data_IF_830235845962
#
_entry.id   IF_830235845962
#
_cell.length_a   1.000
_cell.length_b   1.000
_cell.length_c   1.000
_cell.angle_alpha   90.00
_cell.angle_beta   90.00
_cell.angle_gamma   90.00
#
_symmetry.space_group_name_H-M   'P 1'
#
loop_
_entity.id
_entity.type
_entity.pdbx_description
1 polymer ?
#
# COMPACT_ATOMS: atom_id res chain seq x y z
N UNK A 1 3.57 9.77 14.58
CA UNK A 1 4.99 10.58 14.03
C UNK A 1 4.59 10.33 12.65
N UNK A 2 5.36 11.23 12.35
CA UNK A 2 5.46 10.90 10.44
C UNK A 2 7.00 11.71 10.03
N UNK A 3 7.85 10.74 9.33
CA UNK A 3 8.86 10.97 8.44
C UNK A 3 8.55 10.91 7.78
N UNK A 4 9.75 11.98 6.55
CA UNK A 4 9.76 11.71 5.46
C UNK A 4 10.95 10.89 4.52
N UNK A 5 10.97 10.36 3.70
CA UNK A 5 11.80 9.20 2.86
C UNK A 5 11.45 9.59 1.46
N UNK A 6 12.84 8.76 0.39
CA UNK A 6 13.01 9.22 -0.58
C UNK A 6 11.91 7.86 -1.28
N UNK A 7 10.31 8.66 -1.59
CA UNK A 7 8.62 8.34 -2.40
C UNK A 7 8.52 6.83 -1.23
N UNK A 8 7.80 6.26 -1.60
CA UNK A 8 7.02 4.97 -0.85
C UNK A 8 8.01 4.10 -0.69
N UNK A 9 8.77 3.90 -1.81
CA UNK A 9 9.74 2.53 -2.20
C UNK A 9 10.91 2.62 -0.96
N UNK A 10 11.25 4.10 -0.46
CA UNK A 10 12.34 3.98 0.93
C UNK A 10 11.23 4.20 1.69
N UNK A 11 10.04 4.35 1.67
CA UNK A 11 8.91 4.47 2.97
C UNK A 11 8.79 2.90 3.55
N UNK A 12 9.03 1.79 2.40
CA UNK A 12 8.79 0.61 2.94
C UNK A 12 9.91 -0.06 2.89
N UNK A 13 11.28 0.07 2.83
CA UNK A 13 12.50 -0.36 2.72
C UNK A 13 12.71 0.12 4.39
N UNK A 14 12.76 0.86 4.65
CA UNK A 14 12.86 1.55 5.76
C UNK A 14 12.09 1.37 7.21
N UNK A 15 10.99 1.08 6.74
CA UNK A 15 9.75 0.21 7.78
C UNK A 15 9.84 -1.28 7.95
N UNK A 16 10.43 -1.89 6.99
CA UNK A 16 10.15 -3.17 7.01
C UNK A 16 11.85 -3.53 7.37
N UNK A 17 12.97 -3.00 7.37
CA UNK A 17 14.11 -3.00 7.97
C UNK A 17 14.12 -2.32 9.35
N UNK A 18 13.20 -1.57 9.70
CA UNK A 18 12.86 -1.06 11.42
C UNK A 18 12.41 -2.25 12.00
N UNK A 19 11.65 -3.60 11.93
CA UNK A 19 10.54 -4.24 12.55
C UNK A 19 11.02 -5.48 11.83
N UNK A 20 11.70 -6.11 11.04
CA UNK A 20 11.93 -7.49 10.39
C UNK A 20 13.11 -7.48 11.09
N UNK A 21 13.51 -8.83 11.53
CA UNK A 21 14.65 -9.61 11.39
C UNK A 21 14.93 -11.06 10.81
N UNK A 22 16.19 -11.65 10.52
CA UNK A 22 16.23 -12.74 9.92
C UNK A 22 15.65 -13.72 10.77
N UNK A 23 14.82 -14.66 9.87
CA UNK A 23 13.89 -15.95 11.26
C UNK A 23 12.45 -15.28 11.19
N UNK A 24 12.07 -13.67 11.71
CA UNK A 24 10.51 -13.24 11.72
C UNK A 24 9.77 -13.70 10.55
N UNK A 25 8.57 -14.22 10.56
CA UNK A 25 7.11 -14.39 10.11
C UNK A 25 6.88 -13.47 9.66
N UNK A 26 6.61 -13.51 8.22
CA UNK A 26 6.14 -12.15 7.63
C UNK A 26 4.88 -12.49 6.61
N UNK A 27 3.88 -12.11 6.75
CA UNK A 27 2.07 -12.52 6.09
C UNK A 27 2.58 -11.11 4.93
N UNK A 28 2.59 -11.93 3.21
CA UNK A 28 2.01 -10.46 2.32
C UNK A 28 0.98 -10.87 1.47
N UNK A 29 -0.18 -9.78 1.32
CA UNK A 29 -0.65 -9.73 0.43
C UNK A 29 -0.76 -10.29 -0.65
N UNK A 30 -1.12 -11.46 -1.75
CA UNK A 30 -0.93 -11.80 -2.94
C UNK A 30 -1.94 -11.86 -3.97
N UNK A 31 -1.88 -11.39 -5.39
CA UNK A 31 -0.54 -10.52 -5.71
C UNK A 31 -0.53 -9.03 -5.45
N UNK A 32 0.37 -8.68 -4.83
CA UNK A 32 0.69 -7.40 -4.57
C UNK A 32 2.36 -6.57 -4.88
N UNK A 33 2.58 -5.63 -4.43
CA UNK A 33 3.86 -4.97 -4.81
C UNK A 33 4.99 -5.42 -4.13
N UNK A 34 5.70 -6.02 -5.08
CA UNK A 34 6.77 -6.61 -5.02
C UNK A 34 7.59 -6.82 -3.77
N UNK A 35 8.03 -5.29 -3.51
CA UNK A 35 9.09 -4.84 -2.44
C UNK A 35 8.07 -5.32 -0.75
N UNK A 36 6.89 -5.36 -1.15
CA UNK A 36 6.00 -5.75 0.26
C UNK A 36 6.55 -7.25 0.77
N UNK A 37 7.02 -8.02 -0.20
CA UNK A 37 6.83 -9.60 0.43
C UNK A 37 8.81 -9.49 -0.12
N UNK A 38 9.08 -9.00 -1.31
CA UNK A 38 10.87 -9.47 -1.59
C UNK A 38 11.61 -8.51 -0.60
N UNK A 39 11.82 -7.45 0.28
CA UNK A 39 12.26 -6.83 0.84
C UNK A 39 12.26 -7.79 2.29
N UNK A 40 10.96 -7.98 3.11
CA UNK A 40 11.47 -8.82 3.83
C UNK A 40 12.06 -10.65 3.80
N UNK A 41 12.17 -11.07 2.52
CA UNK A 41 12.35 -12.05 2.34
C UNK A 41 14.07 -12.09 1.71
N UNK A 42 14.50 -10.45 1.96
CA UNK A 42 15.84 -10.55 1.32
C UNK A 42 16.62 -10.12 2.86
N UNK A 43 15.80 -9.99 3.55
CA UNK A 43 16.25 -9.72 5.20
C UNK A 43 16.34 -10.94 5.78
N UNK A 44 15.71 -11.91 5.19
CA UNK A 44 15.87 -13.32 6.05
C UNK A 44 15.21 -13.66 6.39
N UNK A 45 13.62 -13.12 6.46
CA UNK A 45 12.50 -13.48 7.16
C UNK A 45 12.04 -14.46 6.09
N UNK A 46 10.84 -15.35 7.16
CA UNK A 46 10.24 -16.13 6.28
C UNK A 46 8.48 -15.81 5.83
N UNK A 47 8.87 -15.62 4.22
CA UNK A 47 7.36 -15.19 4.07
C UNK A 47 6.37 -16.00 3.29
N UNK A 48 5.21 -15.70 4.00
CA UNK A 48 4.04 -16.30 3.61
C UNK A 48 3.09 -15.87 2.92
N UNK A 49 2.30 -15.87 1.69
CA UNK A 49 1.24 -15.08 0.85
C UNK A 49 -0.25 -15.48 1.28
N UNK A 50 -0.98 -14.13 1.60
CA UNK A 50 -2.08 -14.10 1.92
C UNK A 50 -2.64 -13.98 0.48
N UNK A 51 -3.66 -15.00 -0.08
CA UNK A 51 -3.90 -15.35 -1.32
C UNK A 51 -5.09 -14.46 -1.82
N UNK A 52 -4.92 -13.24 -2.65
CA UNK A 52 -6.30 -12.66 -3.40
C UNK A 52 -7.10 -13.42 -4.13
N UNK A 53 -8.17 -13.56 -4.47
CA UNK A 53 -8.76 -14.67 -5.03
C UNK A 53 -9.50 -13.94 -6.45
N UNK A 54 -10.22 -14.10 -7.50
CA UNK A 54 -11.31 -13.48 -8.08
C UNK A 54 -12.39 -13.53 -7.55
N UNK A 55 -12.58 -15.14 -7.27
CA UNK A 55 -14.56 -15.54 -7.11
C UNK A 55 -14.72 -14.87 -5.41
N UNK A 56 -13.33 -14.34 -5.33
CA UNK A 56 -14.25 -13.25 -3.42
C UNK A 56 -14.21 -11.15 -4.14
N UNK A 57 -14.05 -11.40 -5.49
CA UNK A 57 -13.73 -9.92 -6.41
C UNK A 57 -12.51 -9.49 -5.32
N UNK A 58 -11.41 -10.37 -5.81
CA UNK A 58 -10.22 -9.76 -5.29
C UNK A 58 -10.23 -8.98 -3.44
N UNK A 59 -11.59 -9.32 -2.86
CA UNK A 59 -10.98 -9.11 -0.84
C UNK A 59 -10.21 -10.22 -0.68
N UNK A 60 -9.76 -9.53 0.37
CA UNK A 60 -8.99 -10.35 1.38
C UNK A 60 -9.84 -11.59 2.04
N UNK A 61 -9.45 -12.65 2.24
CA UNK A 61 -10.15 -13.63 2.89
C UNK A 61 -9.50 -13.63 4.04
N UNK A 62 -10.64 -12.71 5.20
CA UNK A 62 -10.02 -13.21 6.68
C UNK A 62 -9.71 -14.34 7.64
N UNK A 63 -10.81 -15.47 7.11
CA UNK A 63 -10.27 -17.01 7.87
C UNK A 63 -8.95 -17.27 7.01
N UNK A 64 -8.44 -17.02 5.87
CA UNK A 64 -7.60 -17.52 5.58
C UNK A 64 -6.18 -16.74 6.26
N UNK A 65 -6.40 -15.60 6.79
CA UNK A 65 -5.29 -14.77 7.60
C UNK A 65 -5.23 -15.16 8.99
N UNK A 66 -6.69 -15.36 9.97
CA UNK A 66 -6.46 -16.38 10.70
C UNK A 66 -5.84 -17.42 10.79
N UNK A 67 -5.69 -18.34 9.72
CA UNK A 67 -4.83 -19.58 9.44
C UNK A 67 -3.36 -19.05 9.32
N UNK A 68 -3.00 -18.05 8.79
CA UNK A 68 -1.62 -17.82 8.38
C UNK A 68 -1.38 -17.12 9.63
N UNK A 69 -1.74 -16.67 10.43
CA UNK A 69 -0.89 -15.98 11.28
C UNK A 69 -0.80 -17.08 12.51
N UNK A 70 0.51 -16.56 13.33
CA UNK A 70 1.79 -17.94 14.13
C UNK A 70 2.11 -16.43 15.11
N UNK A 71 2.29 -17.58 16.58
CA UNK A 71 3.24 -16.57 17.44
C UNK A 71 4.41 -15.66 17.25
N UNK A 72 4.95 -16.55 16.02
CA UNK A 72 6.23 -15.34 15.73
C UNK A 72 5.59 -14.36 14.51
N UNK A 73 4.50 -14.23 13.66
CA UNK A 73 4.27 -13.48 13.12
C UNK A 73 4.59 -11.90 13.78
N UNK A 74 5.55 -11.39 12.63
CA UNK A 74 6.44 -10.19 13.35
C UNK A 74 5.81 -8.99 12.49
N UNK A 75 5.36 -9.46 11.03
CA UNK A 75 4.24 -8.24 9.50
C UNK A 75 3.43 -8.77 9.22
N UNK A 76 2.70 -8.28 8.93
CA UNK A 76 1.68 -8.05 7.96
C UNK A 76 1.91 -6.92 7.19
N UNK A 77 1.90 -7.60 5.80
CA UNK A 77 2.28 -6.56 4.43
C UNK A 77 1.07 -6.47 3.73
N UNK A 78 -0.17 -5.01 3.71
CA UNK A 78 -1.15 -4.83 2.75
C UNK A 78 -0.98 -3.89 2.26
N UNK A 79 -1.45 -3.94 1.04
CA UNK A 79 -1.72 -2.76 0.01
C UNK A 79 -3.20 -1.61 -0.13
N UNK A 80 -3.35 -0.78 0.10
CA UNK A 80 -4.70 0.03 0.05
C UNK A 80 -4.85 1.18 0.23
N UNK A 81 -5.27 1.81 -1.74
CA UNK A 81 -5.67 0.70 -2.42
C UNK A 81 -5.02 0.00 -3.47
N UNK A 82 -5.50 -1.49 -3.52
CA UNK A 82 -4.24 -2.56 -3.74
C UNK A 82 -3.52 -2.07 -5.39
N UNK A 83 -2.10 -2.54 -5.35
CA UNK A 83 -1.58 -2.41 -6.82
C UNK A 83 -0.98 -3.89 -6.66
N UNK A 84 -1.74 -4.88 -7.93
CA UNK A 84 -1.94 -3.98 -9.14
C UNK A 84 -3.98 -4.54 -9.47
N UNK A 85 -4.58 -4.52 -8.41
CA UNK A 85 -6.05 -4.96 -8.77
C UNK A 85 -6.66 -3.94 -8.60
N UNK A 86 -6.48 -3.31 -7.64
CA UNK A 86 -7.74 -1.68 -7.53
C UNK A 86 -8.42 -1.95 -6.63
N UNK A 87 -8.55 -2.86 -5.72
CA UNK A 87 -9.59 -2.83 -4.99
C UNK A 87 -9.33 -1.83 -3.98
N UNK A 88 -10.46 -1.81 -2.39
CA UNK A 88 -9.91 -1.23 -1.50
C UNK A 88 -10.65 -1.81 -0.08
N UNK A 89 -10.13 -1.43 0.70
CA UNK A 89 -10.58 -2.29 1.38
C UNK A 89 -11.65 -1.36 2.61
N UNK A 90 -12.56 -1.86 3.10
CA UNK A 90 -13.79 -1.42 4.26
C UNK A 90 -13.05 -1.19 5.52
N UNK A 91 -13.96 -0.73 6.17
CA UNK A 91 -13.43 -0.38 7.48
C UNK A 91 -13.42 -1.51 8.46
N UNK A 92 -14.56 -2.47 7.93
CA UNK A 92 -14.85 -3.49 8.86
C UNK A 92 -13.47 -4.62 8.55
N UNK A 93 -13.15 -4.75 7.04
CA UNK A 93 -12.07 -5.56 7.07
C UNK A 93 -10.72 -5.14 7.55
N UNK A 94 -10.36 -3.52 7.64
CA UNK A 94 -9.01 -3.26 7.83
C UNK A 94 -9.58 -3.97 9.66
N UNK A 95 -10.48 -3.10 10.12
CA UNK A 95 -10.69 -3.58 12.29
C UNK A 95 -10.13 -5.00 11.79
N UNK A 96 -11.22 -6.01 11.52
CA UNK A 96 -10.55 -7.71 11.24
C UNK A 96 -9.46 -7.91 11.19
N UNK A 97 -8.23 -7.25 10.28
CA UNK A 97 -6.91 -7.14 10.80
C UNK A 97 -6.23 -6.72 11.71
N UNK A 98 -6.45 -5.62 12.01
CA UNK A 98 -6.62 -4.96 13.30
C UNK A 98 -5.81 -6.00 14.66
N UNK A 99 -7.50 -6.57 14.65
CA UNK A 99 -7.76 -7.42 15.69
C UNK A 99 -7.02 -8.90 15.92
N UNK A 100 -6.82 -9.34 14.16
CA UNK A 100 -5.90 -10.69 13.84
C UNK A 100 -4.26 -10.17 14.39
N UNK A 101 -4.03 -9.66 13.79
CA UNK A 101 -2.66 -8.86 14.16
C UNK A 101 -2.11 -8.32 15.87
N UNK A 102 -3.13 -7.81 16.10
CA UNK A 102 -3.21 -7.42 17.78
C UNK A 102 -3.26 -9.00 18.37
N UNK A 103 -3.50 -9.95 18.35
CA UNK A 103 -3.68 -11.32 18.81
C UNK A 103 -2.52 -11.90 19.24
N UNK A 104 -1.55 -11.77 17.81
CA UNK A 104 -0.62 -12.15 18.13
C UNK A 104 0.94 -10.80 18.27
N UNK A 105 0.25 -10.00 18.22
CA UNK A 105 1.54 -8.49 18.43
C UNK A 105 2.01 -8.01 17.50
N UNK A 106 1.79 -8.62 16.28
CA UNK A 106 2.36 -7.90 15.25
C UNK A 106 2.44 -6.74 14.75
N UNK A 107 3.40 -5.91 13.77
CA UNK A 107 2.41 -4.98 13.53
C UNK A 107 2.04 -5.06 11.77
N UNK A 108 1.11 -4.03 11.33
CA UNK A 108 0.49 -4.15 10.19
C UNK A 108 1.30 -3.20 8.93
N UNK A 109 2.04 -3.02 8.07
CA UNK A 109 2.39 -2.39 6.90
C UNK A 109 1.26 -2.29 6.07
N UNK A 110 0.78 -1.00 6.19
CA UNK A 110 -0.76 -0.42 5.02
C UNK A 110 0.34 0.40 4.20
N UNK A 111 1.15 0.09 2.49
CA UNK A 111 1.26 0.93 1.41
C UNK A 111 0.04 1.89 1.02
N UNK A 112 -0.49 2.82 1.21
CA UNK A 112 -1.45 3.82 1.10
C UNK A 112 -0.52 4.87 -0.68
N UNK A 113 -0.41 4.11 -1.00
CA UNK A 113 0.34 5.14 -2.20
C UNK A 113 -0.92 6.02 -3.11
N UNK A 114 -1.42 4.85 -3.30
CA UNK A 114 -2.73 4.93 -4.04
C UNK A 114 -4.00 5.16 -3.34
N UNK A 115 -4.27 6.32 -3.27
CA UNK A 115 -5.83 6.87 -2.58
C UNK A 115 -6.95 6.74 -3.76
N UNK A 116 -7.85 5.75 -3.29
CA UNK A 116 -8.89 6.23 -3.97
C UNK A 116 -9.92 7.34 -4.56
N UNK A 117 -9.51 7.75 -5.64
CA UNK A 117 -9.86 9.03 -6.38
C UNK A 117 -11.13 9.41 -6.50
N UNK A 118 -12.19 8.51 -6.37
CA UNK A 118 -13.89 8.77 -6.36
C UNK A 118 -14.03 9.00 -5.10
N UNK A 119 -13.52 8.85 -3.85
CA UNK A 119 -13.88 9.22 -2.32
C UNK A 119 -12.51 9.35 -1.42
N UNK A 120 -11.44 10.12 -1.39
CA UNK A 120 -10.72 10.00 -1.22
C UNK A 120 -10.60 10.90 0.15
N UNK A 121 -11.66 11.36 0.20
CA UNK A 121 -11.96 12.36 1.71
C UNK A 121 -12.00 11.53 2.51
N UNK A 122 -13.13 9.95 2.16
CA UNK A 122 -13.84 9.10 2.90
C UNK A 122 -12.86 7.87 3.29
N UNK A 123 -11.55 8.05 2.92
CA UNK A 123 -10.78 7.16 2.70
C UNK A 123 -10.17 6.63 4.26
N UNK A 124 -10.49 5.92 5.32
CA UNK A 124 -9.93 4.88 5.82
C UNK A 124 -8.52 4.54 6.28
N UNK A 125 -7.63 5.61 6.79
CA UNK A 125 -6.07 4.71 6.99
C UNK A 125 -6.09 3.92 8.34
N UNK A 126 -5.12 2.95 7.91
CA UNK A 126 -4.59 1.68 8.72
C UNK A 126 -4.03 2.41 10.01
N UNK A 127 -3.68 3.56 9.60
CA UNK A 127 -2.87 4.50 11.07
C UNK A 127 -4.35 4.67 11.92
N UNK A 128 -5.46 4.86 11.54
CA UNK A 128 -6.46 5.57 12.60
C UNK A 128 -7.29 3.95 13.02
N UNK A 129 -6.91 3.29 12.59
CA UNK A 129 -7.76 1.62 13.12
C UNK A 129 -6.99 0.67 13.90
N UNK A 130 -5.76 0.65 14.13
CA UNK A 130 -4.71 0.13 14.40
C UNK A 130 -3.30 0.78 14.93
N UNK A 131 -2.95 0.16 16.21
CA UNK A 131 -1.91 1.22 17.23
C UNK A 131 -0.55 1.04 16.81
N UNK A 132 -0.39 0.02 16.04
CA UNK A 132 1.14 -0.56 15.23
C UNK A 132 1.28 -0.72 14.26
N UNK A 133 -0.12 0.00 13.69
CA UNK A 133 0.41 0.26 12.21
C UNK A 133 1.50 0.82 11.71
N UNK A 134 1.76 0.24 10.54
CA UNK A 134 3.17 1.37 9.90
C UNK A 134 2.51 1.82 8.27
N UNK A 135 2.10 2.98 8.45
CA UNK A 135 1.42 3.52 6.75
C UNK A 135 2.61 4.21 5.96
N UNK A 136 2.90 3.63 5.26
CA UNK A 136 3.63 4.45 4.28
C UNK A 136 2.89 4.76 3.03
N UNK A 137 3.28 6.13 2.01
CA UNK A 137 2.68 7.22 1.18
C UNK A 137 3.46 7.86 0.83
N UNK A 138 3.67 8.72 -0.51
CA UNK A 138 3.77 9.40 -1.17
C UNK A 138 3.33 10.73 -2.17
N UNK A 139 3.75 11.57 -3.02
CA UNK A 139 3.45 12.48 -4.00
C UNK A 139 3.22 11.81 -5.08
N UNK A 140 3.96 10.28 -5.08
CA UNK A 140 4.27 10.05 -6.74
C UNK A 140 2.71 9.56 -7.83
N UNK A 141 1.88 8.80 -6.59
CA UNK A 141 0.93 8.28 -7.25
C UNK A 141 -0.73 8.70 -7.94
N UNK A 142 -1.19 9.22 -6.59
CA UNK A 142 -2.72 9.65 -5.91
C UNK A 142 -1.98 11.05 -6.75
N UNK A 143 -1.28 11.49 -6.60
CA UNK A 143 -0.69 13.07 -6.41
C UNK A 143 -0.04 13.17 -8.16
N UNK A 144 0.57 12.71 -8.69
CA UNK A 144 1.07 12.61 -10.05
C UNK A 144 2.27 13.34 -10.02
N UNK A 145 3.04 13.21 -9.14
CA UNK A 145 4.55 13.66 -8.83
C UNK A 145 5.70 12.74 -9.00
N UNK A 146 5.64 11.52 -9.72
CA UNK A 146 6.70 10.71 -9.13
C UNK A 146 8.20 11.15 -9.00
N UNK A 147 8.48 12.58 -9.65
CA UNK A 147 10.18 12.46 -10.25
C UNK A 147 10.41 13.61 -8.56
N UNK A 148 9.59 13.58 -7.52
CA UNK A 148 9.88 14.90 -6.56
C UNK A 148 10.56 14.08 -5.48
N UNK A 149 10.59 12.55 -5.88
CA UNK A 149 10.98 11.82 -4.87
C UNK A 149 10.67 11.70 -3.61
N UNK A 150 9.31 12.37 -3.10
CA UNK A 150 9.03 13.00 -1.41
C UNK A 150 7.87 11.46 -1.47
N UNK A 151 7.97 11.08 -0.13
CA UNK A 151 7.14 9.71 0.66
C UNK A 151 7.18 9.98 2.37
N UNK A 152 6.69 9.74 2.86
CA UNK A 152 6.22 9.48 4.62
C UNK A 152 6.15 8.19 5.44
N UNK A 153 5.93 8.17 6.14
CA UNK A 153 6.13 6.91 7.09
C UNK A 153 5.25 7.43 7.75
N UNK A 154 3.79 6.94 8.78
CA UNK A 154 3.47 7.25 9.64
C UNK A 154 3.19 5.65 10.57
N UNK A 155 3.99 5.94 11.60
CA UNK A 155 4.21 5.01 12.86
C UNK A 155 4.07 5.61 14.28
N UNK A 156 4.50 4.55 14.95
CA UNK A 156 4.27 5.17 16.45
C UNK A 156 5.77 5.85 17.05
N UNK A 157 6.21 6.31 18.38
CA UNK A 157 7.00 6.91 18.10
C UNK A 157 8.38 5.52 18.43
N UNK A 158 8.12 4.49 18.67
CA UNK A 158 8.94 3.44 19.15
C UNK A 158 9.79 2.77 17.15
N UNK A 159 8.66 2.74 16.65
CA UNK A 159 9.66 2.23 14.81
C UNK A 159 9.81 3.54 14.51
N UNK A 160 9.16 4.74 14.82
CA UNK A 160 9.92 6.30 14.05
C UNK A 160 11.09 6.34 13.96
N UNK A 161 11.54 6.17 15.93
CA UNK A 161 13.26 6.01 15.83
C UNK A 161 14.29 4.73 15.22
N UNK A 162 13.49 4.01 14.96
CA UNK A 162 14.16 2.96 14.38
C UNK A 162 14.31 3.69 12.77
N UNK A 163 13.03 3.88 12.42
CA UNK A 163 13.24 4.54 11.01
C UNK A 163 14.39 5.59 10.57
N UNK A 164 14.24 6.42 11.45
CA UNK A 164 15.28 7.49 11.75
C UNK A 164 16.60 6.93 11.64
N UNK A 165 16.83 5.68 12.35
CA UNK A 165 18.42 5.21 12.16
C UNK A 165 18.83 4.62 11.08
N UNK A 166 18.15 4.19 9.87
CA UNK A 166 18.20 3.46 8.90
C UNK A 166 18.09 4.84 7.67
N UNK A 167 17.08 5.56 8.21
CA UNK A 167 16.71 7.17 7.12
C UNK A 167 18.59 7.58 6.71
N UNK A 168 18.76 7.32 8.31
CA UNK A 168 20.51 7.87 7.66
C UNK A 168 21.53 7.15 7.29
N UNK A 169 21.10 5.88 6.73
CA UNK A 169 21.93 5.01 5.34
C UNK A 169 21.32 5.59 3.95
N UNK A 170 19.92 5.23 3.92
CA UNK A 170 18.87 4.95 2.81
C UNK A 170 19.34 6.61 2.42
N UNK A 171 18.96 7.91 2.92
CA UNK A 171 18.46 8.96 2.53
C UNK A 171 19.19 10.31 3.42
N UNK A 172 19.66 10.33 4.38
CA UNK A 172 19.86 11.08 4.76
C UNK A 172 19.08 12.55 5.48
N UNK A 173 18.86 13.21 4.67
CA UNK A 173 17.82 14.12 3.76
C UNK A 173 17.21 14.52 2.80
N UNK A 174 16.11 15.22 3.21
CA UNK A 174 15.43 15.39 1.28
C UNK A 174 15.98 16.71 0.53
N UNK A 175 15.92 16.73 -0.37
CA UNK A 175 16.37 17.98 -1.15
C UNK A 175 15.42 18.67 -1.18
N UNK A 176 15.85 20.37 -1.19
CA UNK A 176 14.84 21.41 -0.34
C UNK A 176 13.98 21.96 -1.81
N UNK A 177 14.65 21.51 -3.40
CA UNK A 177 13.45 21.42 -3.99
C UNK A 177 12.49 20.49 -4.28
N UNK A 178 12.63 19.31 -4.04
CA UNK A 178 12.21 18.24 -3.72
C UNK A 178 10.67 18.68 -2.65
N UNK A 179 11.15 19.17 -1.25
CA UNK A 179 10.31 19.73 -0.51
C UNK A 179 9.40 20.68 -0.93
N UNK A 180 9.88 21.28 -1.49
CA UNK A 180 9.41 22.79 -1.90
C UNK A 180 8.14 22.05 -2.83
N UNK A 181 8.63 21.09 -3.72
CA UNK A 181 7.73 20.76 -4.95
C UNK A 181 6.68 19.94 -4.40
N UNK A 182 7.07 19.02 -3.09
CA UNK A 182 5.99 18.38 -2.24
C UNK A 182 5.33 19.04 -1.86
N UNK A 183 5.39 20.01 -0.78
CA UNK A 183 4.63 20.92 -0.33
C UNK A 183 3.59 21.43 -1.11
N UNK A 184 4.28 22.38 -2.17
CA UNK A 184 3.00 23.30 -3.67
C UNK A 184 2.02 21.74 -3.74
N UNK A 185 2.55 20.85 -4.31
CA UNK A 185 1.42 19.82 -4.51
C UNK A 185 0.49 19.22 -3.34
N UNK A 186 0.85 19.19 -2.49
CA UNK A 186 0.25 19.27 -1.54
C UNK A 186 -1.03 20.03 -1.16
N UNK A 187 -0.43 21.27 -0.75
CA UNK A 187 -1.38 22.89 -0.83
C UNK A 187 -2.22 22.61 -2.20
N UNK A 188 -2.23 22.20 -3.18
CA UNK A 188 -2.83 22.43 -3.85
C UNK A 188 -3.90 20.89 -4.86
N UNK A 189 -3.68 19.85 -3.54
CA UNK A 189 -4.12 18.62 -3.86
C UNK A 189 -5.66 18.93 -5.06
N UNK A 190 -6.31 19.50 -4.56
CA UNK A 190 -7.64 19.55 -4.55
C UNK A 190 -7.93 19.43 -6.46
N UNK A 191 -6.89 20.50 -6.78
CA UNK A 191 -6.78 20.63 -8.31
C UNK A 191 -6.01 19.61 -9.07
N UNK A 192 -5.28 19.23 -8.45
CA UNK A 192 -4.68 18.05 -8.90
C UNK A 192 -5.43 16.62 -8.69
N UNK A 193 -6.22 15.96 -7.72
CA UNK A 193 -7.31 15.35 -7.70
C UNK A 193 -8.22 15.41 -8.36
N UNK A 194 -8.77 17.05 -9.04
CA UNK A 194 -9.91 16.75 -10.03
C UNK A 194 -9.55 16.49 -11.27
N UNK A 195 -8.20 17.31 -11.71
CA UNK A 195 -7.83 16.10 -12.92
C UNK A 195 -7.67 14.97 -12.93
N UNK A 196 -6.43 14.55 -12.41
CA UNK A 196 -6.77 12.99 -12.11
C UNK A 196 -8.15 11.98 -11.98
N UNK A 197 -9.02 12.40 -10.90
CA UNK A 197 -10.36 12.07 -11.74
C UNK A 197 -10.66 11.33 -13.26
N UNK A 198 -10.26 13.12 -13.45
CA UNK A 198 -11.13 12.92 -15.04
C UNK A 198 -10.19 12.30 -15.86
N UNK A 199 -8.77 12.21 -16.05
CA UNK A 199 -8.28 11.17 -16.70
C UNK A 199 -8.50 10.00 -15.91
N UNK A 200 -8.32 9.40 -14.84
CA UNK A 200 -8.57 8.06 -14.72
C UNK A 200 -9.51 7.24 -15.11
N UNK A 201 -10.48 7.80 -14.51
CA UNK A 201 -12.40 7.89 -15.21
C UNK A 201 -12.61 7.81 -16.31
N UNK A 202 -12.21 8.70 -17.17
CA UNK A 202 -12.13 8.88 -18.95
C UNK A 202 -11.59 7.27 -19.35
N UNK A 203 -10.12 7.16 -18.82
CA UNK A 203 -9.92 6.03 -19.30
C UNK A 203 -10.35 4.37 -18.91
N UNK A 204 -10.89 4.65 -17.74
CA UNK A 204 -11.36 3.53 -17.27
C UNK A 204 -12.34 3.23 -17.86
N UNK A 205 -13.64 3.65 -18.29
CA UNK A 205 -15.04 4.15 -19.26
C UNK A 205 -14.01 3.69 -20.49
N UNK A 206 -13.07 4.13 -21.09
CA UNK A 206 -12.96 3.45 -22.63
C UNK A 206 -12.26 2.48 -22.41
N UNK A 207 -11.39 1.59 -21.26
CA UNK A 207 -11.44 0.20 -21.09
C UNK A 207 -12.11 -0.89 -21.00
N UNK A 208 -13.42 -0.27 -20.69
CA UNK A 208 -14.19 -0.63 -20.10
C UNK A 208 -15.03 -1.41 -21.03
N UNK A 209 -15.14 -0.22 -22.22
CA UNK A 209 -15.80 -0.38 -23.43
C UNK A 209 -14.91 -1.08 -24.09
N UNK A 210 -13.40 -1.34 -24.32
CA UNK A 210 -12.93 -2.25 -25.34
C UNK A 210 -12.79 -3.93 -24.55
N UNK A 211 -13.25 -3.65 -23.09
CA UNK A 211 -13.35 -4.93 -22.78
C UNK A 211 -14.58 -5.57 -22.90
N UNK A 212 -15.76 -4.51 -22.76
CA UNK A 212 -17.28 -5.35 -23.57
C UNK A 212 -17.25 -6.17 -24.62
N UNK A 213 -16.27 -5.86 -25.63
CA UNK A 213 -16.17 -6.37 -26.71
C UNK A 213 -14.88 -7.32 -26.93
N UNK A 214 -14.30 -8.05 -26.18
CA UNK A 214 -13.96 -9.15 -26.08
C UNK A 214 -14.37 -10.37 -25.54
N UNK A 215 -13.82 -11.81 -25.73
CA UNK A 215 -14.18 -12.60 -25.70
C UNK A 215 -13.57 -13.94 -24.45
N UNK A 216 -11.96 -13.31 -24.44
CA UNK A 216 -11.04 -13.68 -23.43
C UNK A 216 -10.33 -12.55 -22.68
N UNK A 217 -11.20 -11.64 -22.31
CA UNK A 217 -10.26 -10.17 -21.65
C UNK A 217 -11.64 -10.17 -20.58
N UNK A 218 -11.08 -9.94 -19.44
CA UNK A 218 -12.02 -9.70 -18.23
C UNK A 218 -11.28 -8.80 -17.33
N UNK A 219 -11.54 -8.56 -16.27
CA UNK A 219 -11.31 -7.40 -15.17
C UNK A 219 -12.50 -7.27 -14.17
N UNK A 220 -12.05 -6.98 -13.33
CA UNK A 220 -12.79 -6.04 -11.63
C UNK A 220 -12.21 -4.50 -12.21
N UNK A 221 -12.85 -4.02 -12.16
CA UNK A 221 -12.70 -2.73 -12.57
C UNK A 221 -12.30 -1.87 -11.52
N UNK A 222 -11.04 -1.36 -11.49
CA UNK A 222 -10.66 -0.27 -10.37
C UNK A 222 -11.43 0.65 -9.47
N UNK A 223 -11.68 0.61 -8.32
CA UNK A 223 -12.03 1.68 -7.64
C UNK A 223 -11.81 3.09 -7.16
N UNK A 224 -11.10 3.49 -8.83
CA UNK A 224 -10.84 4.84 -8.65
C UNK A 224 -9.38 5.18 -8.65
N UNK A 225 -8.72 3.67 -8.46
CA UNK A 225 -7.38 4.15 -9.11
C UNK A 225 -6.97 3.79 -10.69
N UNK A 226 -5.56 4.24 -10.98
CA UNK A 226 -4.63 4.37 -12.23
C UNK A 226 -4.22 2.70 -12.61
N UNK A 227 -4.16 2.09 -11.67
CA UNK A 227 -4.11 0.57 -11.89
C UNK A 227 -4.63 -0.51 -12.05
N UNK A 228 -4.33 -1.42 -12.71
CA UNK A 228 -5.99 -2.81 -13.09
C UNK A 228 -5.39 -3.91 -13.74
N UNK A 229 -5.84 -4.96 -12.91
CA UNK A 229 -4.93 -6.25 -13.20
C UNK A 229 -6.49 -6.81 -14.36
N UNK A 230 -5.83 -7.05 -14.94
CA UNK A 230 -6.86 -8.21 -16.50
C UNK A 230 -6.58 -9.23 -16.81
N UNK A 231 -7.44 -9.94 -16.65
CA UNK A 231 -7.80 -11.37 -17.06
C UNK A 231 -7.20 -12.02 -18.50
N UNK A 232 -6.55 -12.92 -18.47
CA UNK A 232 -7.07 -13.44 -20.15
C UNK A 232 -7.01 -14.54 -20.32
N UNK A 233 -8.10 -15.08 -20.94
CA UNK A 233 -8.21 -16.71 -21.08
C UNK A 233 -7.55 -17.40 -21.86
N UNK A 234 -6.26 -17.39 -22.09
CA UNK A 234 -5.44 -17.97 -22.94
C UNK A 234 -5.08 -19.46 -22.51
N UNK A 235 -4.73 -20.36 -23.59
CA UNK A 235 -4.54 -21.81 -23.54
C UNK A 235 -2.69 -21.47 -22.86
#
# INVERSE_FOLDING_TARGET
>A
HILQTNGCTGANLNAIMAVVEPGDHVIAEWPTYAPLYEIPRTLGAEVEYWELCEELGWKPDIEQLKRLVRPNTKLICINNASNPIGTVLDADTLGQIAEIARSVGAYVLCDEVYLPLENTEDFLSMADVYEKAIVTNSVSKTYSTPAARVGWVVADEEVSNRIRTYRDYTMICGGVFNDALATYVLKHKDKILERNRKIVFGNRDIAQAWIDTQHRVSWTAPQGMSTSFIQLDIP
#
